data_IF_942669171738
#
_entry.id   IF_942669171738
#
_cell.length_a   1.000
_cell.length_b   1.000
_cell.length_c   1.000
_cell.angle_alpha   90.00
_cell.angle_beta   90.00
_cell.angle_gamma   90.00
#
_symmetry.space_group_name_H-M   'P 1'
#
loop_
_entity.id
_entity.type
_entity.pdbx_description
1 polymer ?
#
# COMPACT_ATOMS: atom_id res chain seq x y z
N UNK A 1 18.36 6.04 14.81
CA UNK A 1 18.67 5.35 15.94
C UNK A 1 18.57 6.82 17.08
N UNK A 2 18.44 6.66 17.77
CA UNK A 2 17.81 7.51 19.32
C UNK A 2 19.21 7.88 20.26
N UNK A 3 20.35 7.61 19.81
CA UNK A 3 21.14 8.71 19.82
C UNK A 3 21.15 9.94 19.22
N UNK A 4 21.26 9.77 17.86
CA UNK A 4 20.67 10.56 16.86
C UNK A 4 20.24 11.44 17.61
N UNK A 5 19.19 11.76 17.78
CA UNK A 5 18.24 12.10 18.24
C UNK A 5 18.89 13.33 19.43
N UNK A 6 19.20 11.90 20.33
CA UNK A 6 19.86 12.53 21.34
C UNK A 6 20.89 13.99 21.30
N UNK A 7 21.82 13.25 20.58
CA UNK A 7 22.53 14.48 20.20
C UNK A 7 21.85 15.80 19.64
N UNK A 8 21.36 15.70 18.64
CA UNK A 8 20.65 16.64 17.96
C UNK A 8 19.77 17.73 18.65
N UNK A 9 19.13 16.87 20.07
CA UNK A 9 18.07 17.57 20.62
C UNK A 9 17.09 17.88 20.29
N UNK A 10 16.30 16.60 19.11
CA UNK A 10 15.40 16.35 18.62
C UNK A 10 13.98 15.08 19.58
N UNK A 11 12.75 15.98 19.22
CA UNK A 11 11.74 15.19 20.03
C UNK A 11 12.13 13.33 20.04
N UNK A 12 11.98 12.73 20.90
CA UNK A 12 12.46 11.56 21.02
C UNK A 12 10.72 10.88 21.30
N UNK A 13 10.28 10.12 20.18
CA UNK A 13 9.41 9.33 20.19
C UNK A 13 9.54 7.59 20.51
N UNK A 14 8.34 7.93 21.31
CA UNK A 14 8.48 6.12 21.59
C UNK A 14 7.87 5.27 21.15
N UNK A 15 6.76 5.29 20.46
CA UNK A 15 6.20 4.40 19.59
C UNK A 15 6.30 4.76 17.81
N UNK A 16 6.75 5.86 17.59
CA UNK A 16 6.35 5.90 16.22
C UNK A 16 7.99 6.92 15.50
N UNK A 17 8.45 6.31 14.72
CA UNK A 17 9.64 6.53 14.02
C UNK A 17 9.67 7.69 13.97
N UNK A 18 10.97 8.42 13.86
CA UNK A 18 11.03 10.11 13.45
C UNK A 18 10.14 10.75 11.88
N UNK A 19 9.48 11.64 11.68
CA UNK A 19 9.68 11.71 10.78
C UNK A 19 10.53 11.76 9.77
N UNK A 20 10.33 11.24 8.29
CA UNK A 20 11.11 11.69 7.34
C UNK A 20 10.60 12.85 6.62
N UNK A 21 10.47 14.22 7.13
CA UNK A 21 10.02 15.24 7.06
C UNK A 21 10.72 15.51 5.46
N UNK A 22 12.41 15.85 5.26
CA UNK A 22 12.67 16.51 4.25
C UNK A 22 12.88 15.25 3.04
N UNK A 23 12.47 13.70 2.75
CA UNK A 23 11.72 13.04 1.99
C UNK A 23 9.88 13.63 1.56
N UNK A 24 9.39 13.68 2.86
CA UNK A 24 8.13 14.03 2.70
C UNK A 24 7.42 15.90 2.23
N UNK A 25 8.50 16.51 2.37
CA UNK A 25 8.56 17.83 1.96
C UNK A 25 8.99 17.75 0.74
N UNK A 26 9.86 17.24 0.09
CA UNK A 26 10.64 17.80 -0.91
C UNK A 26 9.85 16.42 -2.12
N UNK A 27 9.28 15.96 -1.67
CA UNK A 27 7.95 14.87 -2.94
C UNK A 27 6.42 16.07 -3.19
N UNK A 28 6.10 16.12 -1.89
CA UNK A 28 5.57 17.40 -1.93
C UNK A 28 5.65 18.60 -2.27
N UNK A 29 6.52 19.48 -2.29
CA UNK A 29 7.31 20.25 -3.39
C UNK A 29 7.38 20.42 -4.65
N UNK A 30 7.33 19.23 -5.21
CA UNK A 30 7.64 18.95 -6.71
C UNK A 30 6.21 18.84 -7.13
N UNK A 31 5.84 20.55 -7.81
CA UNK A 31 4.91 21.19 -8.27
C UNK A 31 4.51 19.58 -9.51
N UNK A 32 5.21 18.93 -10.61
CA UNK A 32 4.51 18.13 -11.20
C UNK A 32 3.97 17.06 -10.36
N UNK A 33 4.18 16.66 -9.06
CA UNK A 33 3.04 15.68 -8.51
C UNK A 33 1.72 16.49 -8.01
N UNK A 34 2.07 17.62 -7.83
CA UNK A 34 0.53 18.02 -7.58
C UNK A 34 -0.42 17.79 -8.97
N UNK A 35 -0.63 17.77 -10.28
CA UNK A 35 -1.12 17.15 -11.02
C UNK A 35 -1.83 15.81 -11.08
N UNK A 36 -1.44 15.15 -10.47
CA UNK A 36 -1.69 13.80 -10.17
C UNK A 36 -1.44 13.38 -8.41
N UNK A 37 -1.85 14.26 -7.52
CA UNK A 37 -1.76 14.22 -6.15
C UNK A 37 -2.82 14.66 -6.10
N UNK A 38 -3.97 13.84 -5.55
CA UNK A 38 -5.55 13.72 -4.95
C UNK A 38 -5.20 14.29 -3.37
N UNK A 39 -4.88 13.60 -2.75
CA UNK A 39 -4.99 13.45 -1.28
C UNK A 39 -3.61 12.99 -0.83
N UNK A 40 -3.20 13.56 0.49
CA UNK A 40 -2.07 12.29 1.53
C UNK A 40 -3.22 11.97 2.35
N UNK A 41 -3.00 10.34 2.82
CA UNK A 41 -3.51 8.93 3.63
C UNK A 41 -3.06 9.12 4.31
N UNK A 42 -3.32 9.29 5.80
CA UNK A 42 -2.76 9.10 6.95
C UNK A 42 -2.91 7.89 7.50
N UNK A 43 -2.55 7.25 7.47
CA UNK A 43 -2.08 5.79 8.23
C UNK A 43 -1.72 5.39 9.40
N UNK A 44 -2.67 5.35 10.69
CA UNK A 44 -2.05 4.65 11.89
C UNK A 44 -2.06 3.24 12.22
N UNK A 45 -1.28 2.27 12.06
CA UNK A 45 -1.45 0.58 12.84
C UNK A 45 -1.38 0.39 13.82
N UNK A 46 -1.99 0.08 15.02
CA UNK A 46 -1.85 -0.81 16.18
C UNK A 46 -2.27 -1.97 16.21
N UNK A 47 -1.42 -2.62 16.89
CA UNK A 47 -1.74 -4.30 17.23
C UNK A 47 -1.83 -4.67 18.87
N UNK A 48 -2.98 -4.91 19.26
CA UNK A 48 -3.35 -5.21 20.25
C UNK A 48 -2.62 -6.01 21.07
N UNK A 49 -2.41 -6.80 21.08
CA UNK A 49 -1.80 -8.11 21.33
C UNK A 49 -0.59 -8.67 20.54
N UNK A 50 -0.41 -9.30 19.75
CA UNK A 50 0.96 -9.71 18.73
C UNK A 50 1.97 -9.24 17.67
N UNK A 51 3.11 -8.37 17.93
CA UNK A 51 3.13 -7.63 16.54
C UNK A 51 4.43 -8.85 16.63
N UNK A 52 4.05 -9.11 15.08
CA UNK A 52 4.97 -9.79 13.94
C UNK A 52 6.08 -9.24 13.92
N UNK A 53 6.96 -9.50 14.73
CA UNK A 53 8.50 -9.15 14.50
C UNK A 53 9.54 -10.13 13.77
N UNK A 54 9.21 -11.29 13.74
CA UNK A 54 10.41 -11.90 13.20
C UNK A 54 9.61 -13.34 12.02
N UNK A 55 10.24 -13.77 11.24
CA UNK A 55 9.79 -14.72 9.78
C UNK A 55 9.00 -16.18 10.89
N UNK A 56 9.53 -16.13 12.07
CA UNK A 56 9.25 -17.30 12.68
C UNK A 56 7.78 -17.40 13.07
N UNK A 57 7.29 -15.94 13.44
CA UNK A 57 6.12 -15.78 13.94
C UNK A 57 5.11 -16.20 12.76
N UNK A 58 5.32 -15.77 11.19
CA UNK A 58 4.74 -16.30 10.34
C UNK A 58 4.63 -17.55 10.09
N UNK A 59 5.89 -18.65 10.05
CA UNK A 59 5.83 -20.20 10.17
C UNK A 59 5.27 -20.82 11.70
N UNK A 60 5.22 -19.89 12.46
CA UNK A 60 4.01 -20.75 13.92
C UNK A 60 2.99 -20.80 13.33
N UNK A 61 2.33 -19.77 12.55
CA UNK A 61 0.98 -19.11 12.37
C UNK A 61 0.64 -18.29 13.26
N UNK A 62 1.53 -17.46 13.64
CA UNK A 62 1.34 -16.28 15.05
C UNK A 62 0.91 -15.07 14.62
N UNK A 63 -0.14 -14.74 13.87
CA UNK A 63 -1.06 -13.73 13.72
C UNK A 63 -1.35 -12.70 14.45
N UNK A 64 -1.91 -11.94 14.64
CA UNK A 64 -2.02 -10.51 15.38
C UNK A 64 -3.92 -11.07 15.47
N UNK A 65 -4.56 -11.65 15.77
CA UNK A 65 -5.92 -11.48 15.96
C UNK A 65 -6.36 -10.62 15.75
N UNK A 66 -6.39 -9.17 16.35
CA UNK A 66 -6.78 -7.99 15.50
C UNK A 66 -5.99 -6.88 15.30
N UNK A 67 -6.10 -6.17 14.54
CA UNK A 67 -5.50 -4.92 14.51
C UNK A 67 -6.55 -3.57 13.96
N UNK A 68 -6.15 -2.70 14.51
CA UNK A 68 -6.97 -1.55 14.47
C UNK A 68 -6.14 -0.38 13.58
N UNK A 69 -6.85 -0.12 12.67
CA UNK A 69 -6.45 1.00 11.98
C UNK A 69 -7.37 1.98 11.67
N UNK A 70 -6.60 3.03 11.89
CA UNK A 70 -6.83 4.39 11.75
C UNK A 70 -6.10 5.55 10.62
N UNK A 71 -7.67 5.21 9.62
CA UNK A 71 -7.13 6.46 8.17
C UNK A 71 -7.91 7.37 8.16
N UNK A 72 -6.82 8.51 8.08
CA UNK A 72 -6.88 10.06 7.69
C UNK A 72 -6.90 10.39 6.22
N UNK A 73 -7.71 10.94 5.46
CA UNK A 73 -7.79 11.44 4.29
C UNK A 73 -7.58 13.34 4.24
N UNK A 74 -6.41 13.13 3.70
CA UNK A 74 -6.18 15.09 4.01
C UNK A 74 -6.03 15.38 2.05
N UNK A 75 -6.51 16.03 1.47
CA UNK A 75 -7.34 16.45 0.12
C UNK A 75 -6.07 17.39 0.34
N UNK A 76 -5.13 17.10 -1.05
CA UNK A 76 -4.50 18.42 -1.20
C UNK A 76 -4.47 19.93 -1.60
N UNK A 77 -6.03 20.07 -1.31
CA UNK A 77 -6.37 21.88 -0.80
C UNK A 77 -6.02 22.23 0.37
N UNK A 78 -6.38 21.39 1.24
CA UNK A 78 -6.11 21.04 2.71
C UNK A 78 -4.46 21.41 3.25
N UNK A 79 -3.20 21.48 2.39
CA UNK A 79 -2.39 21.12 2.63
C UNK A 79 -1.39 22.63 2.33
N UNK A 80 -0.52 23.42 3.80
CA UNK A 80 0.29 24.40 3.42
C UNK A 80 0.50 24.67 1.88
N UNK A 81 1.01 25.42 1.50
CA UNK A 81 1.57 25.68 0.00
C UNK A 81 3.13 26.19 0.24
N UNK A 82 3.80 26.81 1.76
CA UNK A 82 5.37 27.12 2.14
C UNK A 82 5.78 25.81 2.45
N UNK A 83 7.19 25.33 2.32
CA UNK A 83 7.68 24.16 2.76
C UNK A 83 7.73 24.18 4.19
N UNK A 84 8.31 25.12 5.02
CA UNK A 84 8.27 25.54 5.83
C UNK A 84 7.07 25.20 6.89
N UNK A 85 5.77 25.46 6.56
CA UNK A 85 4.64 25.12 7.07
C UNK A 85 4.14 23.99 6.99
N UNK A 86 4.73 23.05 5.72
CA UNK A 86 4.61 21.71 5.74
C UNK A 86 5.27 20.73 6.23
N UNK A 87 6.63 21.00 6.72
CA UNK A 87 7.67 20.81 7.60
C UNK A 87 6.85 20.97 8.93
N UNK A 88 6.87 21.96 9.55
CA UNK A 88 5.57 21.90 10.53
C UNK A 88 4.54 20.95 11.16
N UNK A 89 3.46 21.08 10.03
CA UNK A 89 2.77 20.25 9.55
C UNK A 89 2.68 18.59 9.86
N UNK A 90 3.93 18.14 9.28
CA UNK A 90 4.16 17.14 9.30
C UNK A 90 4.64 16.75 10.65
N UNK A 91 5.24 17.47 11.68
CA UNK A 91 5.79 17.33 12.91
C UNK A 91 4.17 17.21 13.98
N UNK A 92 3.58 17.93 13.15
CA UNK A 92 1.99 18.31 14.02
C UNK A 92 1.29 16.64 14.34
N UNK A 93 1.36 16.18 13.18
CA UNK A 93 0.55 14.51 12.50
C UNK A 93 1.44 13.55 13.42
N UNK A 94 2.80 13.68 13.01
CA UNK A 94 3.62 12.97 14.30
C UNK A 94 3.50 12.74 15.31
N UNK A 95 3.42 14.09 16.17
CA UNK A 95 3.09 14.33 17.69
C UNK A 95 2.05 13.62 17.98
N UNK A 96 0.65 14.14 17.21
CA UNK A 96 -0.68 13.34 17.27
C UNK A 96 -0.41 11.67 16.97
N UNK A 97 -0.16 11.26 15.99
CA UNK A 97 0.02 9.70 16.23
C UNK A 97 0.89 9.43 17.38
N UNK A 98 2.24 9.93 17.91
CA UNK A 98 3.01 9.35 19.26
C UNK A 98 1.83 9.40 20.05
N UNK A 99 1.07 10.58 20.41
CA UNK A 99 0.04 10.72 21.61
C UNK A 99 -0.91 9.63 21.47
N UNK A 100 -1.57 9.67 20.33
CA UNK A 100 -2.78 8.07 19.88
C UNK A 100 -2.22 7.07 20.23
N UNK A 101 -1.14 6.51 19.61
CA UNK A 101 -0.49 5.32 19.99
C UNK A 101 -0.36 5.31 21.55
N UNK A 102 0.24 6.04 22.25
CA UNK A 102 0.63 5.80 23.68
C UNK A 102 -1.02 5.71 24.33
N UNK A 103 -1.59 6.74 24.00
CA UNK A 103 -2.71 6.31 24.53
C UNK A 103 -3.52 4.96 24.26
N UNK A 104 -3.00 4.11 22.90
CA UNK A 104 -3.63 2.78 22.39
C UNK A 104 -3.04 1.96 23.47
N UNK A 105 -1.55 2.05 23.41
CA UNK A 105 -0.88 0.93 24.38
C UNK A 105 -1.15 1.15 26.21
N UNK A 106 -1.08 2.44 26.66
CA UNK A 106 -1.71 2.71 28.05
C UNK A 106 -2.97 2.15 28.34
N UNK A 107 -3.87 2.64 27.80
CA UNK A 107 -5.74 2.12 27.55
C UNK A 107 -6.28 1.13 27.71
N UNK A 108 -7.59 1.53 26.91
CA UNK A 108 -8.31 -0.24 26.58
C UNK A 108 -7.94 -0.48 25.03
N UNK A 109 -6.50 -0.05 24.59
CA UNK A 109 -6.42 -0.96 23.20
C UNK A 109 -8.09 -0.67 22.43
N UNK A 110 -8.19 0.43 22.23
CA UNK A 110 -9.35 0.71 21.02
C UNK A 110 -9.00 2.25 20.78
N UNK A 111 -9.25 2.34 19.68
CA UNK A 111 -9.08 3.80 19.20
C UNK A 111 -10.71 4.55 19.29
N UNK A 112 -11.17 4.77 20.38
CA UNK A 112 -12.27 4.84 20.98
C UNK A 112 -12.61 6.47 20.94
N UNK A 113 -11.15 6.97 21.15
CA UNK A 113 -11.59 8.58 21.18
C UNK A 113 -11.50 9.01 19.89
N UNK A 114 -11.49 8.76 18.89
CA UNK A 114 -11.40 9.30 17.57
C UNK A 114 -13.10 9.38 16.55
N UNK A 115 -14.22 8.55 17.64
CA UNK A 115 -15.10 8.49 17.19
C UNK A 115 -15.17 7.99 15.80
N UNK A 116 -16.80 6.88 16.00
CA UNK A 116 -16.65 5.62 14.79
C UNK A 116 -15.96 4.94 14.47
N UNK A 117 -15.88 3.98 14.78
CA UNK A 117 -15.12 2.61 14.25
C UNK A 117 -15.90 1.72 13.37
N UNK A 118 -15.58 2.60 12.18
CA UNK A 118 -15.91 1.58 10.63
C UNK A 118 -15.33 0.33 10.82
N UNK A 119 -16.03 -0.84 10.99
CA UNK A 119 -15.82 -1.97 11.12
C UNK A 119 -15.65 -2.23 9.85
N UNK A 120 -15.06 -2.38 8.75
CA UNK A 120 -15.71 -2.98 7.27
C UNK A 120 -15.96 -4.11 7.35
N UNK A 121 -17.04 -4.63 6.55
CA UNK A 121 -17.71 -6.20 6.59
C UNK A 121 -16.59 -7.28 6.66
N UNK A 122 -15.87 -7.57 7.66
CA UNK A 122 -15.62 -8.51 7.61
C UNK A 122 -15.89 -9.85 6.90
N UNK A 123 -14.82 -10.64 5.73
CA UNK A 123 -15.60 -11.79 5.20
C UNK A 123 -15.84 -12.84 6.60
N UNK A 124 -16.39 -13.27 6.27
CA UNK A 124 -16.75 -14.41 7.40
C UNK A 124 -15.60 -15.41 7.15
N UNK A 125 -15.19 -15.93 8.52
CA UNK A 125 -14.31 -16.45 8.89
C UNK A 125 -14.27 -18.27 7.76
N UNK A 126 -15.49 -19.01 8.02
CA UNK A 126 -16.11 -19.82 7.01
C UNK A 126 -15.54 -19.62 5.68
N UNK A 127 -16.17 -18.16 4.97
CA UNK A 127 -15.87 -17.82 3.19
C UNK A 127 -14.49 -17.67 3.23
N UNK A 128 -13.39 -17.20 4.30
CA UNK A 128 -12.19 -16.89 4.10
C UNK A 128 -11.16 -18.42 3.61
N UNK A 129 -12.05 -19.44 4.94
CA UNK A 129 -11.43 -20.88 5.21
C UNK A 129 -11.49 -21.93 3.47
N UNK A 130 -13.18 -21.57 3.20
CA UNK A 130 -13.11 -22.21 2.14
C UNK A 130 -12.50 -21.65 1.06
N UNK A 131 -12.31 -20.43 0.23
CA UNK A 131 -11.58 -19.85 -0.74
C UNK A 131 -10.16 -20.71 -0.51
N UNK A 132 -10.08 -20.38 1.27
CA UNK A 132 -8.09 -20.96 1.33
C UNK A 132 -7.81 -22.46 0.90
N UNK A 133 -9.01 -23.45 1.04
CA UNK A 133 -8.78 -24.55 0.76
C UNK A 133 -8.93 -24.98 -0.80
N UNK A 134 -10.11 -24.12 -1.37
CA UNK A 134 -10.40 -24.10 -3.05
C UNK A 134 -8.99 -23.96 -3.91
N UNK A 135 -8.76 -22.72 -3.12
CA UNK A 135 -7.36 -22.20 -3.51
C UNK A 135 -6.02 -23.03 -3.78
N UNK A 136 -5.70 -23.74 -2.25
CA UNK A 136 -5.14 -25.05 -2.32
C UNK A 136 -5.04 -26.03 -3.07
N UNK A 137 -6.43 -26.86 -3.24
CA UNK A 137 -6.39 -27.67 -4.22
C UNK A 137 -6.69 -27.32 -5.65
N UNK A 138 -6.77 -26.40 -5.91
CA UNK A 138 -6.70 -25.68 -7.29
C UNK A 138 -5.20 -25.94 -7.80
N UNK A 139 -4.08 -25.16 -7.07
CA UNK A 139 -2.94 -24.79 -7.30
C UNK A 139 -2.29 -25.91 -6.66
N UNK A 140 -2.72 -27.27 -6.59
CA UNK A 140 -2.36 -28.62 -6.39
C UNK A 140 -2.57 -29.22 -7.78
N UNK A 141 -3.35 -29.16 -7.71
CA UNK A 141 -4.26 -30.02 -9.08
C UNK A 141 -3.79 -29.38 -10.22
N UNK A 142 -3.51 -28.13 -10.71
CA UNK A 142 -3.51 -27.31 -12.08
C UNK A 142 -2.02 -27.48 -12.49
N UNK A 143 -1.08 -27.20 -11.43
CA UNK A 143 0.71 -27.20 -11.69
C UNK A 143 0.68 -28.56 -12.34
N UNK A 144 0.71 -29.94 -11.78
CA UNK A 144 1.45 -31.29 -12.24
C UNK A 144 -0.09 -31.67 -13.63
N UNK A 145 -0.96 -31.17 -14.01
CA UNK A 145 -1.63 -31.30 -14.90
C UNK A 145 -1.03 -30.46 -15.59
N UNK A 146 -0.56 -29.05 -15.45
CA UNK A 146 -0.25 -28.66 -17.06
C UNK A 146 0.94 -29.37 -17.56
N UNK A 147 2.17 -29.81 -16.23
CA UNK A 147 3.24 -30.18 -16.99
C UNK A 147 2.87 -31.26 -17.48
N UNK A 148 1.63 -32.17 -16.96
CA UNK A 148 1.41 -33.40 -18.01
C UNK A 148 0.88 -32.99 -19.14
N UNK A 149 -0.28 -32.24 -19.44
CA UNK A 149 -0.45 -31.41 -20.77
C UNK A 149 0.98 -31.11 -21.47
N UNK A 150 1.72 -30.65 -20.71
CA UNK A 150 3.00 -30.14 -21.68
C UNK A 150 4.14 -31.25 -22.16
N UNK A 151 3.63 -32.13 -21.15
CA UNK A 151 4.76 -33.77 -22.03
C UNK A 151 3.67 -34.42 -22.87
N UNK A 152 2.56 -34.78 -22.76
CA UNK A 152 1.84 -35.17 -23.60
C UNK A 152 1.46 -34.44 -24.84
N UNK A 153 0.97 -33.39 -24.79
CA UNK A 153 1.11 -33.10 -26.09
C UNK A 153 1.65 -31.69 -26.88
N UNK A 154 2.14 -32.25 -28.33
CA UNK A 154 3.01 -31.21 -29.13
C UNK A 154 2.58 -30.15 -29.34
N UNK A 155 1.33 -30.01 -29.38
CA UNK A 155 0.73 -28.41 -29.76
C UNK A 155 0.68 -27.36 -28.51
N UNK A 156 0.65 -28.34 -27.09
CA UNK A 156 0.58 -27.60 -26.25
C UNK A 156 2.10 -27.10 -25.87
N UNK A 157 2.76 -27.83 -25.92
CA UNK A 157 4.57 -27.20 -26.14
C UNK A 157 4.95 -26.29 -27.15
N UNK A 158 4.43 -26.26 -28.18
CA UNK A 158 4.47 -25.04 -29.00
C UNK A 158 3.79 -23.81 -29.12
N UNK A 159 2.45 -23.91 -28.23
CA UNK A 159 1.75 -23.05 -27.83
C UNK A 159 2.52 -21.92 -26.66
N UNK A 160 3.11 -22.90 -25.65
CA UNK A 160 3.66 -22.49 -24.80
C UNK A 160 4.97 -21.71 -24.85
N UNK A 161 5.64 -22.16 -26.20
CA UNK A 161 6.58 -21.67 -26.73
C UNK A 161 6.34 -20.23 -26.84
N UNK A 162 5.44 -20.48 -28.16
CA UNK A 162 4.95 -18.95 -28.56
C UNK A 162 4.71 -17.93 -27.82
N UNK A 163 3.82 -18.04 -27.11
CA UNK A 163 3.38 -17.38 -25.47
C UNK A 163 4.66 -16.62 -25.21
N UNK A 164 5.66 -17.51 -24.46
CA UNK A 164 6.89 -17.02 -23.88
C UNK A 164 7.93 -16.07 -24.89
N UNK A 165 7.78 -16.70 -26.22
CA UNK A 165 8.39 -15.77 -26.91
C UNK A 165 7.80 -14.33 -27.58
N UNK A 166 6.56 -14.03 -27.49
CA UNK A 166 5.88 -13.15 -27.47
C UNK A 166 5.75 -11.98 -25.97
N UNK A 167 5.79 -13.06 -25.10
CA UNK A 167 6.01 -12.22 -24.00
C UNK A 167 7.01 -11.40 -23.88
N UNK A 168 8.39 -12.72 -24.10
CA UNK A 168 9.61 -11.73 -24.54
C UNK A 168 10.16 -10.85 -25.12
N UNK A 169 9.32 -10.85 -26.70
CA UNK A 169 9.40 -9.86 -27.48
C UNK A 169 8.33 -8.52 -27.19
N UNK A 170 7.95 -8.92 -26.25
CA UNK A 170 6.60 -7.55 -25.35
C UNK A 170 7.39 -6.61 -24.41
N UNK A 171 8.19 -7.54 -23.72
CA UNK A 171 9.30 -7.15 -22.47
C UNK A 171 10.19 -6.29 -23.53
N UNK A 172 10.85 -6.57 -24.23
CA UNK A 172 11.83 -6.10 -25.16
C UNK A 172 11.70 -4.88 -25.61
N UNK A 173 10.19 -4.68 -26.70
CA UNK A 173 9.97 -3.39 -27.48
C UNK A 173 9.20 -2.76 -26.38
N UNK A 174 8.46 -2.87 -25.07
CA UNK A 174 7.49 -2.11 -24.87
C UNK A 174 7.81 -1.76 -23.29
N UNK A 175 8.97 -2.47 -22.95
CA UNK A 175 9.41 -2.38 -21.27
C UNK A 175 8.15 -3.29 -20.79
N UNK A 176 7.30 -4.27 -20.98
CA UNK A 176 6.56 -4.77 -20.02
C UNK A 176 4.76 -4.77 -20.82
N UNK A 177 4.17 -5.63 -20.16
CA UNK A 177 2.69 -5.04 -19.99
C UNK A 177 2.03 -3.96 -19.59
N UNK A 178 2.53 -3.75 -18.38
CA UNK A 178 2.42 -2.74 -17.28
C UNK A 178 2.26 -1.23 -17.83
N UNK A 179 3.74 -0.96 -19.23
CA UNK A 179 3.73 0.24 -19.69
C UNK A 179 3.10 0.46 -20.57
N UNK A 180 2.61 -0.81 -21.52
CA UNK A 180 1.45 -0.82 -22.67
C UNK A 180 -0.09 -0.54 -22.04
N UNK A 181 -0.13 -1.27 -20.67
CA UNK A 181 -1.49 -0.81 -20.07
C UNK A 181 -1.67 0.75 -19.47
N UNK A 182 -0.40 1.44 -19.42
CA UNK A 182 -0.47 2.64 -18.44
C UNK A 182 -0.27 3.91 -19.69
N UNK A 183 0.15 3.67 -20.95
CA UNK A 183 -0.05 4.20 -21.77
C UNK A 183 -1.32 4.32 -23.46
N UNK A 184 -1.91 3.05 -22.72
CA UNK A 184 -3.26 2.64 -23.45
C UNK A 184 -4.56 3.23 -22.73
N UNK A 185 -3.86 3.50 -21.22
CA UNK A 185 -5.02 4.39 -19.89
C UNK A 185 -4.45 5.89 -20.15
N UNK A 186 -3.69 6.56 -20.51
CA UNK A 186 -3.06 7.65 -20.88
C UNK A 186 -3.59 8.32 -21.84
N UNK A 187 -3.73 7.33 -23.09
CA UNK A 187 -4.42 7.28 -24.48
C UNK A 187 -5.79 7.89 -24.47
N UNK A 188 -6.86 6.42 -23.62
CA UNK A 188 -7.87 7.01 -23.34
C UNK A 188 -8.45 7.90 -22.34
N UNK A 189 -7.46 8.34 -21.68
CA UNK A 189 -7.75 9.32 -20.26
C UNK A 189 -7.57 10.77 -20.75
N UNK A 190 -6.95 10.98 -22.03
CA UNK A 190 -6.28 12.11 -22.53
C UNK A 190 -7.28 12.52 -23.24
N UNK A 191 -8.36 11.99 -23.43
CA UNK A 191 -9.48 12.56 -24.52
C UNK A 191 -10.70 13.72 -23.73
N UNK A 192 -10.59 13.57 -22.91
CA UNK A 192 -11.88 14.29 -21.95
C UNK A 192 -11.39 15.75 -22.01
N UNK A 193 -10.30 15.92 -22.01
CA UNK A 193 -9.32 17.38 -22.11
C UNK A 193 -9.66 18.36 -23.36
N UNK A 194 -9.17 17.57 -24.42
CA UNK A 194 -9.01 18.00 -25.94
C UNK A 194 -10.18 18.56 -26.80
N UNK A 195 -11.43 17.52 -26.06
CA UNK A 195 -12.63 18.31 -27.13
C UNK A 195 -13.37 19.44 -25.76
N UNK A 196 -13.28 19.64 -25.13
CA UNK A 196 -13.46 20.95 -24.29
C UNK A 196 -12.57 22.45 -24.78
N UNK A 197 -11.54 22.27 -25.49
CA UNK A 197 -10.78 22.93 -25.80
C UNK A 197 -11.02 23.46 -27.20
N UNK A 198 -11.66 22.52 -28.30
CA UNK A 198 -12.43 22.71 -29.26
C UNK A 198 -13.58 23.48 -29.99
N UNK A 199 -14.81 23.73 -28.18
CA UNK A 199 -15.91 24.78 -28.69
C UNK A 199 -16.10 25.50 -27.69
N UNK A 200 -14.17 26.40 -27.12
CA UNK A 200 -14.67 27.53 -27.21
C UNK A 200 -13.55 28.68 -28.54
#
# INVERSE_FOLDING_TARGET
>A
SSEFLSKNGLQLYETVLNPPIMAFTFLLSRKNLGKNLDAVHDITVAYPHNIPQTERHLLLGDFPKEIHFHVHRYPVASLPASKEDLQLWCHKRWEEKEARLRSFYRGEKNFAFTGQTVIPPCKSELRVLVVKWLSILYWTLFSPAMCLLIYFYSLARWYFIIIIVILVLQERLFGGLELIELACYRFLHKQPHLNAKKNE
#
